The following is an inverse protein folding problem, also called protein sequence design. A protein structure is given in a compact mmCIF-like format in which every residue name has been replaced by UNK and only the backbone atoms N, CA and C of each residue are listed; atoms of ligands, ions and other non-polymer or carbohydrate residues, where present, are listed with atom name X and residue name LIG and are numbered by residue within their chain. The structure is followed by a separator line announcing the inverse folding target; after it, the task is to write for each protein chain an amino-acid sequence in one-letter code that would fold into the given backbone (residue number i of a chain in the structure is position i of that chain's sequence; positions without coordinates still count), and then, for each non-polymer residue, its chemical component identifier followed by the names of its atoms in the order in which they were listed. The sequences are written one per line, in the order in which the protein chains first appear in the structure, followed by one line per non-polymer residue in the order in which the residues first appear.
data_IF_480638769607
#
_entry.id   IF_480638769607
#
_cell.length_a   1.000
_cell.length_b   1.000
_cell.length_c   1.000
_cell.angle_alpha   90.00
_cell.angle_beta   90.00
_cell.angle_gamma   90.00
#
_symmetry.space_group_name_H-M   'P 1'
#
loop_
_entity.id
_entity.type
_entity.pdbx_description
1 polymer ?
#
# COMPACT_ATOMS: atom_id res chain seq x y z
N UNK A 1 -1.73 16.52 -9.04
CA UNK A 1 -0.46 16.87 -8.31
C UNK A 1 -0.07 16.03 -7.23
N UNK A 2 1.20 15.65 -8.41
CA UNK A 2 1.90 14.89 -7.92
C UNK A 2 3.45 15.62 -7.15
N UNK A 3 3.62 15.35 -6.23
CA UNK A 3 4.56 15.59 -4.99
C UNK A 3 5.45 16.72 -5.81
N UNK A 4 5.26 18.41 -5.39
CA UNK A 4 6.30 19.36 -5.45
C UNK A 4 7.55 19.50 -4.46
N UNK A 5 7.55 18.56 -3.67
CA UNK A 5 8.62 18.36 -2.75
C UNK A 5 9.48 17.52 -2.28
N UNK A 6 10.15 17.65 -3.36
CA UNK A 6 11.47 16.62 -3.20
C UNK A 6 12.06 17.69 -4.14
N UNK A 7 12.66 18.58 -3.49
CA UNK A 7 13.87 19.47 -4.59
C UNK A 7 14.69 19.86 -2.98
N UNK A 8 14.94 18.76 -2.60
CA UNK A 8 16.13 19.36 -1.34
C UNK A 8 17.64 19.00 -1.78
N UNK A 9 18.15 20.04 -1.95
CA UNK A 9 19.80 20.39 -1.91
C UNK A 9 20.68 19.31 -2.30
N UNK A 10 20.80 18.38 -2.22
CA UNK A 10 21.61 17.22 -1.98
C UNK A 10 21.01 16.05 -3.28
N UNK A 11 21.74 15.66 -4.53
CA UNK A 11 21.19 14.86 -5.16
C UNK A 11 21.20 13.46 -4.53
N UNK A 12 20.44 13.24 -3.49
CA UNK A 12 20.25 11.98 -3.37
C UNK A 12 18.39 11.60 -3.10
N UNK A 13 18.04 11.25 -3.42
CA UNK A 13 16.48 10.15 -3.40
C UNK A 13 16.23 9.81 -2.40
N UNK A 14 15.29 10.50 -1.43
CA UNK A 14 15.18 10.33 -0.56
C UNK A 14 14.13 9.01 -1.42
N UNK A 15 14.38 7.95 -0.60
CA UNK A 15 13.00 6.82 -0.49
C UNK A 15 11.58 6.98 -0.20
N UNK A 16 10.72 7.03 -1.22
CA UNK A 16 9.58 7.52 -0.97
C UNK A 16 8.44 6.00 -1.10
N UNK A 17 7.86 5.94 -0.06
CA UNK A 17 6.96 4.56 0.20
C UNK A 17 5.51 4.85 0.61
N UNK A 18 4.95 3.80 -0.37
CA UNK A 18 3.30 3.75 -0.56
C UNK A 18 3.01 2.78 0.35
N UNK A 19 1.93 2.58 1.07
CA UNK A 19 1.34 1.59 1.41
C UNK A 19 -0.33 1.92 1.20
N UNK A 20 -0.56 0.02 1.30
CA UNK A 20 -2.10 0.28 0.96
C UNK A 20 -3.13 -0.39 2.13
N UNK A 21 -3.61 -0.24 2.62
CA UNK A 21 -4.48 -0.52 3.84
C UNK A 21 -6.28 -0.60 3.94
N UNK A 22 -6.41 -1.52 5.17
CA UNK A 22 -8.19 -1.30 5.10
C UNK A 22 -8.01 -0.51 6.43
N UNK A 23 -9.23 0.80 6.08
CA UNK A 23 -9.34 1.56 7.40
C UNK A 23 -9.68 1.15 8.37
N UNK A 24 -10.68 -0.05 8.73
CA UNK A 24 -11.15 -0.42 9.78
C UNK A 24 -12.57 -1.86 9.99
N UNK A 25 -11.50 -2.97 10.57
CA UNK A 25 -12.36 -3.83 10.54
C UNK A 25 -12.48 -4.51 11.65
N UNK A 26 -13.54 -4.43 12.22
CA UNK A 26 -13.90 -4.98 13.78
C UNK A 26 -12.40 -4.17 15.08
N UNK A 27 -12.22 -2.76 15.03
CA UNK A 27 -11.12 -1.78 15.43
C UNK A 27 -9.81 -2.47 14.85
N UNK A 28 -9.11 -3.20 13.76
CA UNK A 28 -8.22 -3.69 13.78
C UNK A 28 -8.06 -3.04 12.04
N UNK A 29 -6.65 -2.24 12.15
CA UNK A 29 -5.95 -1.85 10.89
C UNK A 29 -4.95 -2.53 10.00
N UNK A 30 -6.00 -3.39 9.15
CA UNK A 30 -5.12 -4.53 8.25
C UNK A 30 -3.89 -3.64 7.36
N UNK A 31 -2.66 -4.35 7.00
CA UNK A 31 -1.53 -3.33 6.08
C UNK A 31 -1.50 -4.65 5.41
N UNK A 32 -1.84 -3.95 4.29
CA UNK A 32 -2.01 -5.34 3.10
C UNK A 32 -0.90 -5.29 2.31
N UNK A 33 0.34 -4.38 1.67
CA UNK A 33 1.12 -3.95 1.26
C UNK A 33 2.20 -3.03 1.39
N UNK A 34 3.38 -2.93 1.29
CA UNK A 34 4.13 -1.23 1.65
C UNK A 34 5.01 -1.47 0.36
N UNK A 35 5.24 -0.49 -0.85
CA UNK A 35 6.11 -0.60 -1.65
C UNK A 35 7.31 0.68 -1.74
N UNK A 36 7.87 0.72 -2.06
CA UNK A 36 8.61 1.96 -2.79
C UNK A 36 8.49 2.78 -3.77
N UNK A 37 8.30 3.67 -4.05
CA UNK A 37 7.24 4.35 -4.91
C UNK A 37 8.43 4.46 -6.34
N UNK A 38 8.36 3.48 -7.29
CA UNK A 38 9.18 3.46 -8.47
C UNK A 38 8.79 4.46 -9.76
N UNK A 39 9.07 5.61 -9.77
CA UNK A 39 8.95 6.54 -10.34
C UNK A 39 7.47 6.90 -10.73
N UNK A 40 6.92 7.94 -11.55
CA UNK A 40 5.49 8.32 -11.93
C UNK A 40 4.48 7.14 -12.14
N UNK A 41 4.55 6.05 -12.02
CA UNK A 41 3.01 5.11 -12.57
C UNK A 41 2.88 4.31 -11.11
N UNK A 42 1.67 3.97 -11.77
CA UNK A 42 0.99 3.00 -10.29
C UNK A 42 1.51 1.53 -10.67
N UNK A 43 2.30 0.98 -9.88
CA UNK A 43 3.19 -0.07 -10.30
C UNK A 43 1.83 -1.60 -10.50
N UNK A 44 1.64 -2.14 -11.43
CA UNK A 44 0.22 -2.60 -11.81
C UNK A 44 0.43 -4.19 -11.05
N UNK A 45 1.90 -4.31 -11.15
CA UNK A 45 2.08 -5.62 -9.86
C UNK A 45 2.14 -5.70 -8.63
N UNK A 46 2.19 -4.66 -8.13
CA UNK A 46 1.98 -4.51 -6.73
C UNK A 46 1.04 -3.96 -6.33
N UNK A 47 -0.16 -3.64 -7.08
CA UNK A 47 -1.23 -3.41 -6.95
C UNK A 47 -2.37 -4.98 -7.53
N UNK A 48 -2.12 -5.41 -8.57
CA UNK A 48 -2.60 -6.81 -8.56
C UNK A 48 -1.84 -7.59 -7.35
N UNK A 49 -0.85 -8.08 -5.94
CA UNK A 49 -0.84 -8.56 -5.46
C UNK A 49 -1.11 -8.11 -4.26
N UNK A 50 -1.44 -6.71 -4.06
CA UNK A 50 -2.26 -6.22 -2.80
C UNK A 50 -3.59 -6.31 -2.83
N UNK A 51 -4.30 -6.75 -4.13
CA UNK A 51 -5.50 -7.41 -4.09
C UNK A 51 -5.76 -8.88 -4.45
N UNK A 52 -4.60 -9.36 -4.61
CA UNK A 52 -5.21 -11.22 -4.14
C UNK A 52 -5.03 -11.27 -2.65
N UNK A 53 -3.86 -10.52 -1.53
CA UNK A 53 -4.18 -10.62 -0.38
C UNK A 53 -4.97 -9.96 -0.08
N UNK A 54 -6.00 -9.02 -0.28
CA UNK A 54 -7.19 -8.08 0.47
C UNK A 54 -8.48 -9.53 -0.23
N UNK A 55 -8.53 -10.26 -1.23
CA UNK A 55 -8.80 -11.28 -1.35
C UNK A 55 -9.15 -12.61 -0.11
N UNK A 56 -8.16 -13.27 -0.12
CA UNK A 56 -7.72 -13.84 1.17
C UNK A 56 -8.29 -13.27 2.53
N UNK A 57 -7.39 -12.39 2.78
CA UNK A 57 -8.15 -11.77 4.02
C UNK A 57 -9.58 -11.93 4.00
N UNK A 58 -10.31 -11.13 3.21
CA UNK A 58 -11.68 -11.16 3.64
C UNK A 58 -12.09 -12.45 3.61
N UNK A 59 -11.39 -13.46 2.92
CA UNK A 59 -11.75 -15.19 2.94
C UNK A 59 -11.74 -15.42 4.86
N UNK A 60 -10.12 -15.13 5.24
CA UNK A 60 -9.95 -15.30 6.55
C UNK A 60 -10.90 -14.99 7.44
N UNK A 61 -11.06 -13.69 7.15
CA UNK A 61 -11.68 -12.83 8.49
C UNK A 61 -13.33 -13.48 8.06
N UNK A 62 -13.89 -13.78 7.08
CA UNK A 62 -15.32 -14.21 6.93
C UNK A 62 -15.86 -15.71 8.03
N UNK A 63 -14.13 -15.92 7.91
CA UNK A 63 -14.43 -17.52 8.84
C UNK A 63 -14.17 -17.37 10.19
N UNK A 64 -13.86 -16.01 10.82
CA UNK A 64 -13.28 -15.72 12.41
C UNK A 64 -14.44 -14.77 12.55
N UNK A 65 -15.63 -14.61 11.77
CA UNK A 65 -16.74 -14.03 12.23
C UNK A 65 -17.98 -14.53 12.54
N UNK A 66 -17.80 -16.24 12.88
CA UNK A 66 -19.37 -16.86 13.34
C UNK A 66 -19.24 -16.99 14.95
#
# INVERSE_FOLDING_TARGET
MICRLCRTASGRFCPAYRAVYCAKYRDTVFILHAFTKTTNGVDRTAMNTARERYREMVGRIGREGR
#
